data_IF_938881716670
#
_entry.id   IF_938881716670
#
_cell.length_a   1.000
_cell.length_b   1.000
_cell.length_c   1.000
_cell.angle_alpha   90.00
_cell.angle_beta   90.00
_cell.angle_gamma   90.00
#
_symmetry.space_group_name_H-M   'P 1'
#
loop_
_entity.id
_entity.type
_entity.pdbx_description
1 polymer ?
#
# COMPACT_ATOMS: atom_id res chain seq x y z
N UNK A 1 36.43 2.87 -18.72
CA UNK A 1 34.92 3.48 -18.60
C UNK A 1 34.22 2.56 -18.36
N UNK A 2 34.01 2.55 -16.91
CA UNK A 2 32.65 1.05 -16.22
C UNK A 2 31.42 2.12 -16.41
N UNK A 3 30.47 2.30 -17.19
CA UNK A 3 29.24 2.47 -16.63
C UNK A 3 28.61 1.58 -15.64
N UNK A 4 28.90 2.07 -14.45
CA UNK A 4 28.25 1.74 -13.40
C UNK A 4 26.77 1.86 -13.16
N UNK A 5 25.77 1.80 -13.77
CA UNK A 5 24.46 1.57 -13.54
C UNK A 5 23.92 1.24 -11.81
N UNK A 6 24.29 2.79 -11.79
CA UNK A 6 23.88 3.50 -10.26
C UNK A 6 22.26 3.29 -10.21
N UNK A 7 21.79 1.86 -10.00
CA UNK A 7 20.55 1.50 -9.99
C UNK A 7 20.27 2.38 -8.33
N UNK A 8 19.33 3.49 -9.02
CA UNK A 8 18.98 4.65 -7.80
C UNK A 8 18.44 3.27 -6.67
N UNK A 9 19.32 2.78 -5.77
CA UNK A 9 18.83 1.93 -5.22
C UNK A 9 17.80 2.42 -3.97
N UNK A 10 16.37 2.22 -4.49
CA UNK A 10 15.27 2.49 -3.86
C UNK A 10 15.18 1.62 -2.53
N UNK A 11 15.43 2.40 -1.32
CA UNK A 11 15.63 1.83 -0.23
C UNK A 11 14.31 1.23 0.04
N UNK A 12 13.97 -0.10 0.71
CA UNK A 12 12.87 -0.98 0.90
C UNK A 12 12.43 0.06 1.98
N UNK A 13 11.23 0.63 1.72
CA UNK A 13 10.08 1.46 2.62
C UNK A 13 10.26 2.67 2.44
N UNK A 14 10.91 2.96 1.33
CA UNK A 14 10.77 4.26 1.26
C UNK A 14 9.64 5.09 0.05
N UNK A 15 9.20 6.42 0.47
CA UNK A 15 7.46 6.35 -0.13
C UNK A 15 7.81 6.59 -1.74
N UNK A 16 6.73 6.05 -2.21
CA UNK A 16 6.31 5.95 -3.89
C UNK A 16 7.05 7.33 -4.67
N UNK A 17 7.59 7.02 -5.31
CA UNK A 17 8.03 8.48 -6.11
C UNK A 17 7.20 8.66 -7.27
N UNK A 18 6.66 10.07 -7.65
CA UNK A 18 5.54 10.33 -8.44
C UNK A 18 6.03 10.24 -9.91
N UNK A 19 5.73 10.24 -11.36
CA UNK A 19 6.41 8.94 -12.10
C UNK A 19 6.29 7.64 -12.82
N UNK A 20 5.72 7.64 -13.78
CA UNK A 20 5.63 6.22 -13.86
C UNK A 20 6.69 4.78 -13.98
N UNK A 21 7.68 5.87 -14.78
CA UNK A 21 9.09 5.00 -14.70
C UNK A 21 10.08 4.71 -13.69
N UNK A 22 9.98 6.21 -12.67
CA UNK A 22 10.27 5.91 -11.30
C UNK A 22 9.13 4.70 -10.58
N UNK A 23 7.94 4.73 -9.95
CA UNK A 23 7.13 3.77 -9.54
C UNK A 23 7.59 2.47 -10.27
N UNK A 24 7.79 2.17 -11.55
CA UNK A 24 8.14 0.74 -11.90
C UNK A 24 9.67 -0.05 -11.03
N UNK A 25 10.24 1.37 -10.90
CA UNK A 25 11.65 0.56 -10.44
C UNK A 25 11.70 0.50 -9.03
N UNK A 26 10.91 1.16 -8.49
CA UNK A 26 10.40 1.14 -6.80
C UNK A 26 9.72 -0.14 -6.30
N UNK A 27 9.06 -0.34 -7.63
CA UNK A 27 8.16 -1.36 -7.07
C UNK A 27 8.59 -2.54 -7.47
N UNK A 28 9.17 -3.00 -8.46
CA UNK A 28 10.64 -3.80 -8.76
C UNK A 28 11.33 -4.01 -7.39
N UNK A 29 12.31 -2.88 -6.96
CA UNK A 29 13.09 -2.83 -5.70
C UNK A 29 11.95 -3.45 -4.44
N UNK A 30 10.73 -3.02 -4.20
CA UNK A 30 9.82 -3.22 -2.97
C UNK A 30 9.29 -4.75 -3.15
N UNK A 31 9.21 -5.62 -4.41
CA UNK A 31 9.02 -7.00 -4.50
C UNK A 31 9.89 -7.50 -4.37
N UNK A 32 11.23 -7.50 -4.52
CA UNK A 32 12.93 -7.98 -4.33
C UNK A 32 12.80 -8.01 -2.91
N UNK A 33 11.94 -6.82 -1.89
CA UNK A 33 12.72 -6.72 -0.44
C UNK A 33 11.42 -8.00 -0.06
N UNK A 34 10.84 -8.11 -0.96
CA UNK A 34 9.54 -9.42 -0.13
C UNK A 34 8.14 -8.59 0.37
N UNK A 35 7.92 -7.33 0.36
CA UNK A 35 7.22 -6.56 0.50
C UNK A 35 6.16 -6.91 -0.87
N UNK A 36 4.31 -7.45 -0.24
CA UNK A 36 3.16 -7.92 -0.84
C UNK A 36 2.40 -6.70 -1.18
N UNK A 37 2.38 -6.41 -2.64
CA UNK A 37 1.00 -5.40 -2.57
C UNK A 37 -0.16 -6.14 -1.96
N UNK A 38 -1.10 -5.31 -1.01
CA UNK A 38 -2.20 -5.86 -0.57
C UNK A 38 -3.54 -5.15 -1.59
N UNK A 39 -4.56 -5.54 -1.56
CA UNK A 39 -5.71 -4.89 -1.94
C UNK A 39 -6.66 -3.85 -1.05
N UNK A 40 -6.73 -2.86 -1.50
CA UNK A 40 -7.71 -1.68 -1.13
C UNK A 40 -8.73 -2.02 -0.58
N UNK A 41 -9.60 -2.18 0.36
CA UNK A 41 -10.62 -2.75 0.47
C UNK A 41 -11.97 -1.72 -0.17
N UNK A 42 -11.61 -0.58 0.12
CA UNK A 42 -12.34 0.58 -0.25
C UNK A 42 -12.76 0.89 -2.25
N UNK A 43 -11.66 1.09 -2.77
CA UNK A 43 -11.45 1.28 -4.16
C UNK A 43 -11.22 0.10 -4.98
N UNK A 44 -10.48 -1.41 -4.70
CA UNK A 44 -10.39 -2.21 -5.41
C UNK A 44 -8.82 -2.34 -5.72
N UNK A 45 -8.26 -1.17 -5.71
CA UNK A 45 -7.16 -1.10 -6.08
C UNK A 45 -5.75 -1.68 -5.44
N UNK A 46 -4.83 -2.43 -6.48
CA UNK A 46 -3.43 -3.12 -5.08
C UNK A 46 -2.55 -1.74 -4.85
N UNK A 47 -2.21 -2.03 -4.09
CA UNK A 47 -1.50 -0.86 -3.34
C UNK A 47 -0.19 -1.58 -2.28
N UNK A 48 1.12 -0.99 -2.18
CA UNK A 48 2.29 -1.51 -1.54
C UNK A 48 1.89 -0.66 -0.04
N UNK A 49 2.43 -1.62 0.89
CA UNK A 49 2.02 -1.39 2.04
C UNK A 49 2.16 -0.10 2.87
N UNK A 50 3.15 0.56 2.17
CA UNK A 50 3.69 2.05 2.30
C UNK A 50 2.59 3.10 2.01
N UNK A 51 1.78 2.67 0.80
CA UNK A 51 0.79 3.42 0.07
C UNK A 51 -0.62 3.26 0.87
N UNK A 52 -0.52 2.14 1.85
CA UNK A 52 -1.55 1.94 3.14
C UNK A 52 -1.56 2.78 4.06
N UNK A 53 -2.76 2.76 4.07
CA UNK A 53 -2.88 3.68 6.01
C UNK A 53 -2.96 2.55 6.72
N UNK A 54 -2.54 2.87 8.00
CA UNK A 54 -3.31 1.78 9.04
C UNK A 54 -4.80 1.54 9.28
N UNK A 55 -5.59 2.31 8.64
CA UNK A 55 -7.40 2.26 8.77
C UNK A 55 -7.58 0.86 8.03
N UNK A 56 -8.10 -0.25 8.81
CA UNK A 56 -8.75 -1.33 8.36
C UNK A 56 -10.12 -1.33 8.22
N UNK A 57 -10.64 -1.54 7.09
CA UNK A 57 -12.03 -1.49 6.91
C UNK A 57 -12.68 -2.91 7.45
N UNK A 58 -13.57 -3.25 8.23
CA UNK A 58 -14.24 -4.68 8.54
C UNK A 58 -15.57 -4.39 8.17
N UNK A 59 -15.59 -5.57 7.30
CA UNK A 59 -17.29 -5.86 6.92
C UNK A 59 -17.62 -7.41 6.73
N UNK A 60 -18.23 -7.28 7.01
CA UNK A 60 -19.69 -8.62 7.57
C UNK A 60 -19.91 -9.02 6.59
N UNK A 61 -19.55 -10.38 6.22
CA UNK A 61 -19.78 -11.01 4.79
C UNK A 61 -20.63 -12.10 5.16
N UNK A 62 -22.30 -12.43 4.46
CA UNK A 62 -23.12 -13.20 4.90
C UNK A 62 -22.72 -14.75 3.97
N UNK A 63 -21.85 -15.41 5.18
CA UNK A 63 -21.67 -17.36 4.56
C UNK A 63 -22.06 -18.09 4.24
N UNK A 64 -21.91 -19.40 3.58
CA UNK A 64 -23.61 -20.62 3.96
C UNK A 64 -23.01 -20.89 5.73
N UNK A 65 -21.61 -20.66 5.77
CA UNK A 65 -21.59 -21.42 6.99
C UNK A 65 -21.83 -20.89 8.50
N UNK A 66 -22.55 -19.15 8.25
CA UNK A 66 -22.44 -17.91 9.08
C UNK A 66 -21.72 -16.49 9.03
N UNK A 67 -21.70 -15.21 9.44
CA UNK A 67 -21.08 -14.15 9.15
C UNK A 67 -19.74 -14.40 9.16
N UNK A 68 -19.02 -14.34 8.32
CA UNK A 68 -17.44 -13.94 7.76
C UNK A 68 -17.16 -12.48 8.32
N UNK A 69 -16.34 -12.37 8.74
CA UNK A 69 -15.64 -10.85 9.14
C UNK A 69 -14.50 -10.97 8.16
N UNK A 70 -14.33 -10.07 7.45
CA UNK A 70 -13.07 -9.89 6.41
C UNK A 70 -12.58 -8.47 6.79
N UNK A 71 -11.44 -8.48 7.03
CA UNK A 71 -10.49 -6.90 7.45
C UNK A 71 -9.56 -6.65 5.96
N UNK A 72 -9.94 -5.47 5.84
CA UNK A 72 -9.15 -5.26 4.42
C UNK A 72 -8.49 -3.82 4.64
N UNK A 73 -7.18 -3.45 4.23
CA UNK A 73 -6.48 -2.54 4.30
C UNK A 73 -7.06 -1.00 3.62
N UNK A 74 -6.99 -0.24 3.96
CA UNK A 74 -7.26 0.90 3.53
C UNK A 74 -6.12 1.80 2.86
N UNK A 75 -6.09 1.99 1.71
CA UNK A 75 -5.13 3.24 0.84
C UNK A 75 -5.35 4.58 1.53
N UNK A 76 -4.00 5.15 1.18
CA UNK A 76 -3.79 6.87 1.94
C UNK A 76 -4.93 7.87 1.33
N UNK A 77 -5.23 7.34 -0.11
CA UNK A 77 -5.96 7.76 -0.94
C UNK A 77 -7.55 8.15 -0.50
N UNK A 78 -8.21 6.76 0.03
CA UNK A 78 -9.67 6.36 0.62
C UNK A 78 -9.45 6.70 1.86
N UNK A 79 -8.82 6.45 2.77
CA UNK A 79 -8.44 7.31 4.07
C UNK A 79 -9.22 8.20 3.98
N UNK A 80 -10.99 8.05 4.93
CA UNK A 80 -11.52 9.64 4.73
C UNK A 80 -10.84 10.50 5.90
N UNK A 81 -11.07 11.88 5.48
CA UNK A 81 -9.79 13.17 6.10
C UNK A 81 -10.89 13.16 7.46
N UNK A 82 -11.85 12.76 8.20
CA UNK A 82 -12.48 12.81 9.32
C UNK A 82 -11.76 11.91 10.26
N UNK A 83 -11.35 10.82 9.76
CA UNK A 83 -9.87 10.17 10.63
C UNK A 83 -8.63 10.55 10.74
N UNK A 84 -8.09 11.13 9.93
CA UNK A 84 -7.07 12.05 9.89
C UNK A 84 -6.76 12.95 10.62
N UNK A 85 -7.83 13.80 11.34
CA UNK A 85 -7.73 14.82 12.28
C UNK A 85 -7.99 14.27 13.41
N UNK A 86 -7.88 13.12 13.98
CA UNK A 86 -7.22 12.88 15.40
C UNK A 86 -6.13 12.31 16.14
N UNK A 87 -4.62 13.23 15.02
CA UNK A 87 -3.36 13.06 15.83
C UNK A 87 -3.95 13.90 17.20
N UNK A 88 -3.14 13.43 18.29
CA UNK A 88 -2.98 14.53 19.89
C UNK A 88 -2.13 15.47 19.62
N UNK A 89 -2.19 16.36 19.44
CA UNK A 89 -1.68 17.71 20.04
C UNK A 89 -0.59 17.54 21.05
#
# INVERSE_FOLDING_TARGET
MACELEQNTYKPGDPAPDGYLAWHEWAEAQHKAGLRQKQCGRCGLWRYPQELSDAIDRHELKSRKGPVFVESPVCLKCMPANVRAKAPT
#
